data_IF_974733386547
#
_entry.id   IF_974733386547
#
_cell.length_a   1.000
_cell.length_b   1.000
_cell.length_c   1.000
_cell.angle_alpha   90.00
_cell.angle_beta   90.00
_cell.angle_gamma   90.00
#
_symmetry.space_group_name_H-M   'P 1'
#
loop_
_entity.id
_entity.type
_entity.pdbx_description
1 polymer ?
#
# COMPACT_ATOMS: atom_id res chain seq x y z
N UNK A 1 -2.68 12.53 12.95
CA UNK A 1 -1.93 11.28 12.40
C UNK A 1 -2.75 10.77 10.63
N UNK A 2 -4.10 10.54 10.48
CA UNK A 2 -4.58 10.28 9.25
C UNK A 2 -4.89 11.25 8.51
N UNK A 3 -6.06 12.24 8.79
CA UNK A 3 -5.72 13.44 8.50
C UNK A 3 -4.59 13.76 7.78
N UNK A 4 -3.74 14.01 8.49
CA UNK A 4 -2.10 14.89 8.51
C UNK A 4 -1.60 14.04 7.26
N UNK A 5 -1.79 12.57 7.13
CA UNK A 5 -1.04 11.61 6.05
C UNK A 5 -1.54 11.87 4.82
N UNK A 6 -2.97 12.01 4.84
CA UNK A 6 -4.07 12.26 3.36
C UNK A 6 -3.29 13.61 2.88
N UNK A 7 -3.24 14.39 3.68
CA UNK A 7 -3.23 15.90 3.49
C UNK A 7 -1.96 15.91 2.40
N UNK A 8 -0.54 14.66 2.90
CA UNK A 8 0.38 14.81 2.43
C UNK A 8 0.40 14.79 0.53
N UNK A 9 -1.10 13.99 0.39
CA UNK A 9 -1.03 13.47 -1.03
C UNK A 9 -1.83 14.51 -1.61
N UNK A 10 -1.98 15.62 -1.38
CA UNK A 10 -2.91 16.74 -2.16
C UNK A 10 -2.00 17.84 -2.27
N UNK A 11 -0.60 17.77 -1.67
CA UNK A 11 0.11 18.98 -1.97
C UNK A 11 0.52 18.99 -3.64
N UNK A 12 0.60 20.30 -3.79
CA UNK A 12 1.17 20.75 -5.05
C UNK A 12 2.32 20.13 -5.74
N UNK A 13 3.02 19.47 -4.66
CA UNK A 13 4.91 18.60 -4.92
C UNK A 13 4.61 17.76 -4.61
N UNK A 14 5.32 17.03 -5.67
CA UNK A 14 5.19 15.42 -5.09
C UNK A 14 6.07 15.21 -3.73
N UNK A 15 5.17 14.16 -3.00
CA UNK A 15 5.36 13.94 -2.03
C UNK A 15 6.22 12.58 -1.68
N UNK A 16 7.95 12.54 -0.98
CA UNK A 16 8.36 11.50 -1.38
C UNK A 16 8.13 11.27 0.23
N UNK A 17 8.04 9.68 0.45
CA UNK A 17 7.77 8.81 1.19
C UNK A 17 8.17 7.70 0.93
N UNK A 18 9.38 7.98 2.19
CA UNK A 18 10.82 6.78 2.37
C UNK A 18 10.02 5.40 2.81
N UNK A 19 10.63 4.35 2.62
CA UNK A 19 10.28 3.07 3.29
C UNK A 19 11.04 2.44 4.46
N UNK A 20 10.97 2.05 5.45
CA UNK A 20 11.70 0.84 6.71
C UNK A 20 11.17 0.49 6.75
N UNK A 21 12.05 -0.81 7.36
CA UNK A 21 12.01 -2.14 7.33
C UNK A 21 12.10 -2.72 8.97
N UNK A 22 12.45 -1.71 10.03
CA UNK A 22 13.28 -1.93 10.98
C UNK A 22 12.80 -0.76 11.75
N UNK A 23 12.80 -0.57 13.16
CA UNK A 23 12.63 0.77 14.22
C UNK A 23 13.64 1.79 14.08
N UNK A 24 15.01 1.30 14.01
CA UNK A 24 16.29 2.00 13.59
C UNK A 24 16.32 2.81 12.21
N UNK A 25 15.94 1.71 11.16
CA UNK A 25 15.60 2.58 10.23
C UNK A 25 14.38 3.96 10.19
N UNK A 26 13.16 3.33 10.72
CA UNK A 26 12.59 4.42 10.82
C UNK A 26 12.19 5.58 11.20
N UNK A 27 13.41 5.57 12.33
CA UNK A 27 13.95 6.57 13.64
C UNK A 27 15.13 7.44 12.55
N UNK A 28 15.88 6.74 11.75
CA UNK A 28 16.43 7.47 10.70
C UNK A 28 15.64 8.25 9.66
N UNK A 29 14.97 8.04 9.36
CA UNK A 29 14.25 8.64 7.92
C UNK A 29 13.30 10.05 8.91
N UNK A 30 12.67 9.44 10.37
CA UNK A 30 11.88 10.73 11.04
C UNK A 30 13.10 11.63 11.17
N UNK A 31 14.26 11.34 11.65
CA UNK A 31 15.43 12.01 12.32
C UNK A 31 15.98 13.22 10.91
N UNK A 32 15.94 12.42 9.82
CA UNK A 32 15.96 13.01 8.67
C UNK A 32 14.62 14.07 8.35
N UNK A 33 13.89 13.92 8.91
CA UNK A 33 13.04 15.14 8.63
C UNK A 33 11.78 15.22 7.38
N UNK A 34 11.89 13.17 7.38
CA UNK A 34 10.66 12.63 6.30
C UNK A 34 9.43 13.23 7.04
N UNK A 35 8.26 13.89 6.53
CA UNK A 35 7.35 14.20 7.15
C UNK A 35 6.12 12.99 7.34
N UNK A 36 6.61 11.75 6.68
CA UNK A 36 6.02 9.98 7.01
C UNK A 36 7.09 9.07 6.69
N UNK A 37 6.68 7.81 7.13
CA UNK A 37 7.32 7.00 6.81
C UNK A 37 6.57 5.81 6.50
N UNK A 38 6.81 5.02 5.31
CA UNK A 38 6.23 3.61 5.21
C UNK A 38 6.85 2.53 5.22
N UNK A 39 6.12 1.59 5.52
CA UNK A 39 6.78 -0.01 5.47
C UNK A 39 7.54 -0.74 3.62
N UNK A 40 8.45 -1.76 3.52
CA UNK A 40 8.14 -2.31 2.61
C UNK A 40 8.10 -3.73 3.08
N UNK A 41 7.04 -4.11 2.76
CA UNK A 41 6.93 -5.72 2.98
C UNK A 41 7.82 -6.93 2.44
N UNK A 42 8.23 -6.71 1.49
CA UNK A 42 9.93 -7.19 0.79
C UNK A 42 11.35 -6.53 2.48
N UNK A 43 11.52 -5.64 2.71
CA UNK A 43 12.53 -5.39 3.87
C UNK A 43 11.87 -5.52 5.19
N UNK A 44 10.61 -5.78 5.55
CA UNK A 44 10.19 -6.15 6.82
C UNK A 44 10.44 -8.02 6.85
N UNK A 45 10.04 -8.72 5.93
CA UNK A 45 9.98 -9.79 5.71
C UNK A 45 11.55 -10.59 5.51
N UNK A 46 12.49 -9.82 5.02
CA UNK A 46 13.82 -9.75 5.15
C UNK A 46 14.41 -10.09 6.18
N UNK A 47 14.13 -8.83 7.29
CA UNK A 47 14.60 -9.10 8.91
C UNK A 47 14.31 -10.04 8.93
N UNK A 48 13.22 -10.56 9.21
CA UNK A 48 12.51 -11.79 9.64
C UNK A 48 12.94 -12.91 9.23
N UNK A 49 13.81 -12.79 8.29
CA UNK A 49 14.39 -14.15 7.74
C UNK A 49 13.02 -15.08 6.53
N UNK A 50 12.01 -14.26 6.12
CA UNK A 50 10.88 -14.58 5.34
C UNK A 50 11.26 -14.39 4.32
N UNK A 51 10.59 -15.12 2.90
CA UNK A 51 10.62 -14.98 1.92
C UNK A 51 9.76 -14.09 1.61
N UNK A 52 10.27 -13.40 0.70
CA UNK A 52 8.85 -12.21 0.22
C UNK A 52 7.40 -12.85 -0.60
N UNK A 53 6.81 -11.69 -0.59
CA UNK A 53 5.00 -12.70 -1.38
C UNK A 53 4.58 -13.83 -1.00
N UNK A 54 5.26 -14.42 0.22
CA UNK A 54 5.14 -15.99 0.53
C UNK A 54 3.57 -16.06 1.38
N UNK A 55 3.00 -14.92 1.45
CA UNK A 55 2.19 -15.14 2.41
C UNK A 55 2.01 -14.73 4.07
N UNK A 56 3.59 -15.53 4.30
CA UNK A 56 3.99 -15.64 6.08
C UNK A 56 4.24 -14.00 6.40
N UNK A 57 4.14 -12.96 6.08
CA UNK A 57 4.55 -11.91 6.48
C UNK A 57 3.38 -11.06 7.01
N UNK A 58 2.18 -11.57 7.55
CA UNK A 58 0.76 -10.77 8.09
C UNK A 58 1.40 -10.76 9.47
N UNK A 59 1.65 -10.97 10.21
CA UNK A 59 2.30 -11.11 11.88
C UNK A 59 3.35 -10.23 11.86
N UNK A 60 4.49 -10.01 11.14
CA UNK A 60 5.46 -9.37 11.21
C UNK A 60 5.11 -8.03 10.59
N UNK A 61 4.04 -8.09 9.35
CA UNK A 61 3.73 -6.34 9.25
C UNK A 61 2.64 -5.70 10.37
N UNK A 62 1.87 -6.68 11.05
CA UNK A 62 1.03 -6.03 12.23
C UNK A 62 2.09 -5.55 13.64
N UNK A 63 3.02 -6.29 13.58
CA UNK A 63 4.21 -6.01 14.82
C UNK A 63 5.08 -5.11 14.24
N UNK A 64 5.26 -4.99 12.68
CA UNK A 64 6.30 -3.71 12.85
C UNK A 64 5.49 -2.38 12.81
N UNK A 65 4.28 -2.62 12.10
CA UNK A 65 3.31 -1.91 11.88
C UNK A 65 2.52 -0.97 12.99
N UNK A 66 2.64 -1.69 14.48
CA UNK A 66 2.16 -1.25 15.59
C UNK A 66 3.21 -0.79 16.35
N UNK A 67 4.39 -1.38 16.38
CA UNK A 67 5.72 -0.85 16.90
C UNK A 67 6.14 0.89 16.24
N UNK A 68 6.13 0.67 14.85
CA UNK A 68 6.23 2.23 14.32
C UNK A 68 5.34 3.17 14.76
N UNK A 69 4.02 3.26 14.31
CA UNK A 69 2.95 4.04 15.12
C UNK A 69 3.12 4.36 16.48
N UNK A 70 3.24 3.73 17.54
CA UNK A 70 3.26 3.83 18.70
C UNK A 70 5.12 4.56 19.08
N UNK A 71 5.86 4.40 18.06
CA UNK A 71 7.59 5.55 18.01
C UNK A 71 7.56 5.99 17.73
N UNK A 72 7.02 6.41 16.42
CA UNK A 72 7.24 7.54 15.42
C UNK A 72 6.46 9.06 16.12
N UNK A 73 6.54 9.82 15.74
CA UNK A 73 5.89 11.26 15.29
C UNK A 73 5.07 11.79 14.50
N UNK A 74 5.79 11.06 13.54
CA UNK A 74 5.22 10.91 11.67
C UNK A 74 4.29 9.80 11.66
N UNK A 75 3.13 9.99 10.14
CA UNK A 75 2.59 9.22 10.21
C UNK A 75 3.21 8.06 9.47
N UNK A 76 2.26 6.81 9.94
CA UNK A 76 3.01 5.83 9.28
C UNK A 76 2.24 4.89 8.66
N UNK A 77 2.58 4.67 7.02
CA UNK A 77 1.56 3.82 6.00
C UNK A 77 2.41 2.19 6.41
N UNK A 78 1.73 0.95 6.12
CA UNK A 78 1.88 -0.25 6.11
C UNK A 78 1.48 -1.17 5.08
N UNK A 79 2.85 -1.36 4.23
CA UNK A 79 2.80 -2.45 3.23
C UNK A 79 1.69 -3.65 3.65
N UNK A 80 1.00 -4.23 3.11
CA UNK A 80 0.16 -5.54 3.67
C UNK A 80 0.01 -6.23 1.88
N UNK A 81 0.54 -6.19 1.53
CA UNK A 81 1.06 -7.40 0.54
C UNK A 81 -0.36 -7.23 -0.14
N UNK A 82 -1.07 -8.05 -0.60
CA UNK A 82 -2.39 -8.51 -1.10
C UNK A 82 -3.36 -8.52 0.28
N UNK A 83 -2.97 -8.13 1.69
CA UNK A 83 -3.59 -8.48 2.87
C UNK A 83 -3.61 -9.93 3.45
N UNK A 84 -3.42 -11.10 2.93
CA UNK A 84 -2.42 -12.00 3.60
C UNK A 84 -4.35 -12.94 3.68
N UNK A 85 -5.14 -12.66 2.90
CA UNK A 85 -6.68 -13.29 2.53
C UNK A 85 -7.05 -13.30 1.42
N UNK A 86 -7.95 -14.09 0.95
CA UNK A 86 -8.68 -13.73 0.09
C UNK A 86 -10.12 -13.53 0.50
N UNK A 87 -10.44 -13.44 1.83
CA UNK A 87 -11.86 -12.63 2.71
C UNK A 87 -11.47 -11.79 2.72
N UNK A 88 -12.63 -10.55 2.19
CA UNK A 88 -12.32 -9.20 2.30
C UNK A 88 -12.27 -8.77 3.39
N UNK A 89 -13.21 -9.76 4.47
CA UNK A 89 -13.50 -8.89 6.38
C UNK A 89 -12.31 -9.52 6.74
N UNK A 90 -11.52 -10.64 6.38
CA UNK A 90 -10.43 -11.09 6.88
C UNK A 90 -9.44 -9.52 6.83
N UNK A 91 -9.13 -9.36 5.86
CA UNK A 91 -8.39 -8.00 5.49
C UNK A 91 -9.01 -6.62 5.84
N UNK A 92 -10.01 -6.45 6.00
CA UNK A 92 -10.58 -5.32 6.84
C UNK A 92 -10.58 -5.47 8.52
N UNK A 93 -10.30 -6.57 8.73
CA UNK A 93 -9.86 -6.93 10.67
C UNK A 93 -8.80 -6.65 10.75
N UNK A 94 -7.71 -7.08 9.35
CA UNK A 94 -6.19 -7.07 9.75
C UNK A 94 -5.68 -4.81 9.68
N UNK A 95 -6.84 -4.32 8.56
CA UNK A 95 -6.48 -3.05 8.98
C UNK A 95 -7.13 -2.43 9.67
N UNK A 96 -8.14 -2.75 10.69
CA UNK A 96 -8.76 -2.20 11.73
C UNK A 96 -7.63 -2.51 12.51
N UNK A 97 -6.72 -3.33 12.90
CA UNK A 97 -6.35 -3.74 13.74
C UNK A 97 -4.53 -2.78 13.91
N UNK A 98 -4.58 -2.11 12.51
CA UNK A 98 -3.25 -1.50 12.19
C UNK A 98 -3.75 -0.02 12.36
N UNK A 99 -5.18 0.05 11.99
CA UNK A 99 -5.61 1.64 12.51
C UNK A 99 -5.72 2.18 13.72
N UNK A 100 -6.29 0.77 14.82
CA UNK A 100 -6.29 0.77 16.42
C UNK A 100 -5.36 1.13 16.95
N UNK A 101 -3.67 0.59 15.88
CA UNK A 101 -2.73 1.05 16.76
C UNK A 101 -2.23 2.44 16.22
N UNK A 102 -2.66 3.10 15.15
CA UNK A 102 -2.46 4.46 14.94
C UNK A 102 -1.48 4.99 13.73
N UNK A 103 -1.73 3.52 12.84
CA UNK A 103 -1.28 3.11 11.31
C UNK A 103 -1.83 4.30 10.81
N UNK A 104 -1.64 5.29 10.02
CA UNK A 104 -2.28 6.16 8.96
C UNK A 104 -2.71 5.60 7.86
N UNK A 105 -1.74 5.10 6.93
CA UNK A 105 -2.36 4.18 5.72
C UNK A 105 -1.75 2.84 5.41
N UNK A 106 -2.66 2.46 4.37
CA UNK A 106 -1.81 1.07 3.87
C UNK A 106 -1.57 0.94 2.45
N UNK A 107 -1.11 0.15 2.06
CA UNK A 107 -0.56 -0.43 0.54
C UNK A 107 -1.61 -1.96 0.64
N UNK A 108 -2.31 -2.01 -0.50
CA UNK A 108 -3.13 -3.32 -0.67
C UNK A 108 -2.80 -3.51 -2.30
N UNK A 109 -2.03 -4.90 -2.29
CA UNK A 109 -1.57 -5.16 -3.87
C UNK A 109 -2.58 -5.92 -4.85
N UNK A 110 -2.29 -5.89 -6.11
CA UNK A 110 -3.49 -6.94 -6.62
C UNK A 110 -2.72 -8.66 -7.02
N UNK A 111 -1.11 -8.15 -6.70
CA UNK A 111 -0.60 -8.98 -7.32
C UNK A 111 -0.47 -10.36 -6.66
N UNK A 112 -0.11 -11.78 -7.13
CA UNK A 112 -0.21 -12.75 -6.71
C UNK A 112 1.12 -13.31 -6.60
N UNK A 113 0.98 -14.69 -5.65
CA UNK A 113 2.25 -15.69 -6.01
C UNK A 113 2.01 -16.35 -7.20
N UNK A 114 3.27 -16.64 -7.70
CA UNK A 114 3.29 -17.00 -9.00
C UNK A 114 3.54 -15.89 -10.11
N UNK A 115 3.18 -14.80 -10.23
CA UNK A 115 3.23 -13.57 -11.29
C UNK A 115 2.00 -13.19 -11.92
N UNK A 116 1.22 -13.26 -10.92
CA UNK A 116 -0.39 -13.19 -11.92
C UNK A 116 -0.68 -11.85 -11.11
N UNK A 117 -2.12 -11.44 -11.28
CA UNK A 117 -2.64 -10.23 -11.10
C UNK A 117 -4.31 -11.00 -10.74
N UNK A 118 -4.82 -10.74 -9.26
CA UNK A 118 -5.81 -10.92 -8.37
C UNK A 118 -6.94 -10.24 -9.85
N UNK A 119 -8.19 -10.85 -9.88
CA UNK A 119 -9.30 -10.03 -10.30
C UNK A 119 -9.49 -8.82 -10.17
N UNK A 120 -9.88 -8.14 -10.67
CA UNK A 120 -10.07 -6.51 -10.64
C UNK A 120 -11.13 -6.08 -9.82
N UNK A 121 -12.25 -6.81 -9.45
CA UNK A 121 -13.45 -6.96 -9.15
C UNK A 121 -13.06 -7.82 -7.71
N UNK A 122 -12.57 -8.32 -7.82
CA UNK A 122 -12.33 -8.94 -6.28
C UNK A 122 -11.47 -7.79 -5.62
N UNK A 123 -10.13 -7.59 -6.15
CA UNK A 123 -9.73 -6.59 -5.19
C UNK A 123 -10.28 -5.59 -4.87
N UNK A 124 -10.98 -4.75 -5.76
CA UNK A 124 -12.17 -3.40 -5.51
C UNK A 124 -12.84 -4.35 -4.36
N UNK A 125 -13.24 -5.30 -3.91
CA UNK A 125 -14.38 -5.83 -3.04
C UNK A 125 -13.56 -5.79 -2.03
N UNK A 126 -12.22 -6.03 -1.93
CA UNK A 126 -11.05 -5.81 -0.56
C UNK A 126 -10.68 -4.69 -0.27
N UNK A 127 -10.88 -3.50 -1.40
CA UNK A 127 -10.60 -2.22 -0.76
C UNK A 127 -11.80 -1.60 -0.51
N UNK A 128 -13.09 -2.01 -1.01
CA UNK A 128 -14.88 -1.42 -0.21
C UNK A 128 -14.97 -1.83 0.88
N UNK A 129 -14.26 -3.07 1.37
CA UNK A 129 -14.58 -4.01 2.77
C UNK A 129 -13.61 -3.09 3.99
N UNK A 130 -12.29 -2.53 3.10
CA UNK A 130 -11.46 -2.05 4.64
C UNK A 130 -12.27 -1.02 4.42
N UNK A 131 -12.53 0.07 3.91
CA UNK A 131 -12.90 1.16 3.67
C UNK A 131 -13.89 1.35 4.33
N UNK A 132 -15.29 0.33 3.90
CA UNK A 132 -16.27 0.50 4.98
C UNK A 132 -15.96 0.37 6.74
N UNK A 133 -15.14 -0.51 6.66
CA UNK A 133 -14.97 -1.31 7.95
C UNK A 133 -13.91 -0.09 8.85
N UNK A 134 -12.75 0.68 8.14
CA UNK A 134 -11.85 1.58 8.77
C UNK A 134 -12.10 2.86 8.23
N UNK A 135 -12.96 3.61 8.65
CA UNK A 135 -13.02 5.12 7.99
C UNK A 135 -11.74 6.05 8.44
N UNK A 136 -11.31 6.72 7.45
CA UNK A 136 -10.07 7.52 7.37
C UNK A 136 -9.04 7.04 7.45
N UNK A 137 -8.59 5.61 7.78
CA UNK A 137 -7.52 4.74 7.02
C UNK A 137 -7.51 5.23 5.92
N UNK A 138 -5.69 5.76 5.06
CA UNK A 138 -5.46 5.81 3.96
C UNK A 138 -5.22 4.54 2.83
N UNK A 139 -6.46 4.33 2.30
CA UNK A 139 -5.90 2.97 1.57
C UNK A 139 -5.20 3.67 0.12
N UNK A 140 -3.98 3.07 -0.03
CA UNK A 140 -3.05 2.99 -1.41
C UNK A 140 -3.32 2.04 -2.01
N UNK A 141 -4.05 2.23 -2.91
CA UNK A 141 -4.28 0.46 -4.01
C UNK A 141 -3.25 0.46 -4.82
N UNK A 142 -2.54 -0.42 -4.57
CA UNK A 142 -1.47 -1.14 -5.60
C UNK A 142 -2.21 -2.25 -6.70
N UNK A 143 -1.89 -1.81 -8.02
CA UNK A 143 -2.08 -2.65 -9.03
C UNK A 143 -0.41 -2.63 -9.91
N UNK A 144 -0.17 -4.21 -9.85
CA UNK A 144 1.44 -4.75 -10.71
C UNK A 144 1.58 -5.19 -11.68
N UNK A 145 0.95 -4.27 -12.77
CA UNK A 145 0.52 -4.61 -13.93
C UNK A 145 2.26 -4.20 -14.61
N UNK A 146 2.15 -3.26 -14.41
CA UNK A 146 3.79 -2.98 -14.88
C UNK A 146 5.23 -3.60 -13.91
N UNK A 147 4.95 -4.30 -12.18
CA UNK A 147 5.76 -4.89 -11.83
C UNK A 147 6.40 -6.20 -12.50
N UNK A 148 4.70 -6.94 -12.34
CA UNK A 148 4.67 -8.39 -12.63
C UNK A 148 4.66 -8.35 -14.33
N UNK A 149 4.99 -6.81 -15.55
CA UNK A 149 4.55 -6.94 -16.68
C UNK A 149 3.50 -7.98 -17.67
N UNK A 150 2.77 -7.71 -16.62
CA UNK A 150 1.35 -8.44 -17.48
C UNK A 150 0.14 -7.53 -17.08
N UNK A 151 -0.35 -7.52 -18.59
CA UNK A 151 0.02 -7.94 -19.62
C UNK A 151 0.65 -7.60 -20.57
N UNK A 152 0.84 -7.87 -21.56
CA UNK A 152 1.23 -7.34 -22.61
C UNK A 152 1.57 -6.16 -22.68
N UNK A 153 3.14 -5.17 -23.25
CA UNK A 153 3.00 -3.91 -23.40
C UNK A 153 2.34 -2.63 -23.88
N UNK A 154 1.86 -3.44 -24.85
CA UNK A 154 0.47 -2.59 -25.67
C UNK A 154 -0.95 -2.50 -25.15
N UNK A 155 -1.21 -3.50 -24.19
CA UNK A 155 -2.52 -3.58 -22.94
C UNK A 155 -2.04 -3.09 -21.90
N UNK A 156 -1.13 -3.19 -21.70
CA UNK A 156 -0.58 -2.64 -19.76
C UNK A 156 -1.12 -1.30 -19.75
N UNK A 157 -1.06 -0.40 -19.96
CA UNK A 157 -1.40 1.03 -19.52
C UNK A 157 -3.21 1.04 -19.78
N UNK A 158 -4.16 0.76 -20.63
CA UNK A 158 -4.98 -0.13 -20.63
C UNK A 158 -5.75 -0.44 -19.55
N UNK A 159 -5.43 -1.60 -19.12
CA UNK A 159 -5.32 -2.25 -17.86
C UNK A 159 -5.15 -1.87 -16.84
N UNK A 160 -4.14 -0.93 -16.54
CA UNK A 160 -3.59 -0.75 -15.72
C UNK A 160 -4.84 1.13 -15.18
N UNK A 161 -4.77 1.67 -16.09
CA UNK A 161 -6.35 2.69 -16.12
C UNK A 161 -7.43 1.70 -15.67
N UNK A 162 -7.74 0.65 -16.31
CA UNK A 162 -9.43 -0.09 -15.83
C UNK A 162 -9.22 -0.51 -13.99
N UNK A 163 -7.97 -0.98 -13.53
CA UNK A 163 -7.59 -1.63 -12.12
C UNK A 163 -7.78 -0.01 -11.45
N UNK A 164 -7.36 0.77 -11.69
CA UNK A 164 -6.56 1.93 -11.21
C UNK A 164 -8.32 2.82 -10.46
N UNK A 165 -9.50 2.60 -12.34
CA UNK A 165 -10.59 3.19 -11.96
C UNK A 165 -11.63 2.59 -11.09
N UNK A 166 -11.33 1.63 -10.84
CA UNK A 166 -12.04 0.46 -10.39
C UNK A 166 -11.79 0.18 -8.89
N UNK A 167 -10.74 0.39 -8.43
CA UNK A 167 -9.86 0.70 -6.87
C UNK A 167 -10.37 2.09 -6.49
N UNK A 168 -10.19 3.05 -7.37
CA UNK A 168 -10.79 4.45 -7.08
C UNK A 168 -12.30 3.89 -6.49
N UNK A 169 -13.33 3.77 -7.48
CA UNK A 169 -14.77 3.66 -7.06
C UNK A 169 -15.21 2.66 -6.54
N UNK A 170 -14.10 2.18 -6.14
CA UNK A 170 -14.19 1.01 -4.55
C UNK A 170 -13.71 1.83 -3.15
N UNK A 171 -13.73 3.18 -3.46
CA UNK A 171 -13.06 4.19 -2.46
C UNK A 171 -11.89 4.42 -2.03
N UNK A 172 -10.57 3.62 -2.39
CA UNK A 172 -9.56 3.94 -2.79
C UNK A 172 -8.79 5.20 -2.30
N UNK A 173 -7.90 5.88 -1.69
CA UNK A 173 -7.67 7.25 -1.83
C UNK A 173 -6.24 7.29 -2.04
N UNK A 174 -5.89 6.86 -2.94
CA UNK A 174 -4.53 7.11 -3.82
C UNK A 174 -4.48 5.29 -4.74
N UNK A 175 -3.40 5.85 -5.60
CA UNK A 175 -3.04 4.56 -6.29
C UNK A 175 -1.60 4.47 -6.61
N UNK A 176 -0.82 3.29 -6.34
CA UNK A 176 0.58 2.92 -6.99
C UNK A 176 0.33 1.86 -7.76
N UNK A 177 1.42 2.25 -8.79
CA UNK A 177 2.11 1.33 -9.63
C UNK A 177 3.40 1.48 -9.78
N UNK A 178 3.59 0.08 -8.93
CA UNK A 178 5.26 -0.02 -8.92
C UNK A 178 6.28 -0.53 -10.17
N UNK A 179 7.03 -0.15 -10.49
CA UNK A 179 7.92 -0.09 -11.85
C UNK A 179 7.40 0.56 -13.03
N UNK A 180 6.34 1.88 -13.06
CA UNK A 180 5.74 2.60 -13.90
C UNK A 180 7.18 3.95 -14.04
N UNK A 181 7.82 3.83 -14.95
CA UNK A 181 9.09 4.95 -15.44
C UNK A 181 8.58 5.74 -16.50
N UNK A 182 7.52 5.59 -16.98
CA UNK A 182 7.07 6.14 -18.56
C UNK A 182 6.82 7.50 -17.77
N UNK A 183 7.05 8.59 -19.12
CA UNK A 183 6.63 10.07 -18.17
C UNK A 183 5.02 10.07 -18.69
N UNK A 184 4.84 9.45 -20.09
CA UNK A 184 3.56 9.91 -20.43
C UNK A 184 2.89 8.42 -19.69
N UNK A 185 2.68 7.74 -19.37
CA UNK A 185 1.77 6.54 -18.57
C UNK A 185 1.98 6.98 -17.00
N UNK A 186 2.85 7.81 -16.43
CA UNK A 186 3.10 8.32 -15.17
C UNK A 186 1.59 9.38 -15.03
N UNK A 187 1.90 10.18 -16.17
CA UNK A 187 0.97 11.65 -16.92
C UNK A 187 -0.38 10.75 -16.54
N UNK A 188 -0.94 9.58 -17.18
CA UNK A 188 -1.97 9.35 -17.70
C UNK A 188 -2.99 8.48 -16.28
N UNK A 189 -2.20 8.07 -15.22
CA UNK A 189 -2.59 7.31 -14.24
C UNK A 189 -2.47 8.34 -12.94
N UNK A 190 -1.66 9.25 -12.58
CA UNK A 190 -1.83 10.67 -12.46
C UNK A 190 -3.48 11.86 -12.41
N UNK A 191 -3.96 11.44 -13.73
CA UNK A 191 -5.53 11.64 -13.76
C UNK A 191 -6.61 11.13 -12.97
N UNK A 192 -6.45 9.88 -12.79
CA UNK A 192 -7.55 9.67 -11.92
C UNK A 192 -7.47 9.31 -10.36
#
# INVERSE_FOLDING_TARGET
MHQEFAALHHGRRPFLLPNAWDVASALLLQEAGFPAVATTSLGVNAVAGLPDASGGGRDVALTIGRTLAGRLRVPVSVDLEGGYSDDPAAVAALAGQLADAGVAGINLEDGLPGGTLRPASHHAAVIAAVVAAVPGLFVNARTDTYWLQTPAPAERLGETLRRVEAYRDAGAHGAFVPGLTGQADTAAVALY
#
